data_IF_185395882314
#
_entry.id   IF_185395882314
#
_cell.length_a   1.000
_cell.length_b   1.000
_cell.length_c   1.000
_cell.angle_alpha   90.00
_cell.angle_beta   90.00
_cell.angle_gamma   90.00
#
_symmetry.space_group_name_H-M   'P 1'
#
loop_
_entity.id
_entity.type
_entity.pdbx_description
1 polymer ?
#
# COMPACT_ATOMS: atom_id res chain seq x y z
N UNK A 1 -7.85 8.34 -20.59
CA UNK A 1 -8.16 7.32 -21.01
C UNK A 1 -8.64 6.16 -19.68
N UNK A 2 -10.17 6.40 -20.23
CA UNK A 2 -10.95 6.27 -18.61
C UNK A 2 -10.75 4.37 -18.29
N UNK A 3 -9.90 3.73 -19.15
CA UNK A 3 -9.76 2.47 -18.91
C UNK A 3 -8.74 2.39 -17.53
N UNK A 4 -9.04 1.29 -16.82
CA UNK A 4 -8.79 1.03 -15.64
C UNK A 4 -7.39 0.35 -15.79
N UNK A 5 -6.89 -0.76 -16.75
CA UNK A 5 -5.86 -1.04 -17.03
C UNK A 5 -4.91 -0.39 -17.58
N UNK A 6 -4.78 0.40 -18.16
CA UNK A 6 -4.00 1.33 -18.58
C UNK A 6 -3.20 3.01 -18.32
N UNK A 7 -2.10 3.16 -18.58
CA UNK A 7 -1.48 4.52 -18.37
C UNK A 7 -0.91 4.98 -19.94
N UNK A 8 -0.59 6.06 -19.81
CA UNK A 8 -0.06 6.94 -20.95
C UNK A 8 1.17 7.14 -20.42
N UNK A 9 2.20 7.05 -21.45
CA UNK A 9 3.49 7.95 -21.65
C UNK A 9 3.11 8.50 -23.05
N UNK A 10 4.88 9.49 -22.78
CA UNK A 10 5.04 10.39 -23.98
C UNK A 10 5.80 9.02 -24.79
N UNK A 11 5.96 8.87 -25.97
CA UNK A 11 7.01 8.25 -26.99
C UNK A 11 8.33 7.96 -26.87
N UNK A 12 8.78 9.85 -26.49
CA UNK A 12 10.02 9.52 -25.91
C UNK A 12 10.58 8.53 -24.62
N UNK A 13 9.52 9.27 -23.90
CA UNK A 13 9.75 8.39 -22.33
C UNK A 13 9.68 6.91 -22.78
N UNK A 14 8.89 6.41 -23.38
CA UNK A 14 8.77 4.95 -23.56
C UNK A 14 9.92 4.32 -24.54
N UNK A 15 10.31 5.35 -24.93
CA UNK A 15 11.96 4.92 -25.94
C UNK A 15 13.25 4.59 -25.07
N UNK A 16 13.21 5.69 -23.87
CA UNK A 16 13.73 5.79 -23.10
C UNK A 16 14.26 4.96 -21.99
N UNK A 17 12.90 4.36 -21.53
CA UNK A 17 12.75 3.04 -20.72
C UNK A 17 12.46 1.85 -21.46
N UNK A 18 12.59 1.72 -23.07
CA UNK A 18 12.46 0.85 -23.56
C UNK A 18 11.33 -0.55 -23.14
N UNK A 19 10.46 0.61 -23.31
CA UNK A 19 8.99 -0.03 -23.49
C UNK A 19 8.06 0.40 -24.84
N UNK A 20 7.71 -0.36 -24.86
CA UNK A 20 6.78 -0.73 -26.44
C UNK A 20 5.11 -1.04 -25.90
N UNK A 21 4.63 -0.48 -27.00
CA UNK A 21 3.10 -0.41 -26.87
C UNK A 21 2.39 -1.61 -26.05
N UNK A 22 1.27 -1.86 -25.16
CA UNK A 22 1.04 -2.92 -24.70
C UNK A 22 1.59 -3.48 -23.92
N UNK A 23 2.99 -3.19 -23.26
CA UNK A 23 3.95 -3.74 -22.33
C UNK A 23 3.30 -3.50 -21.10
N UNK A 24 3.09 -4.87 -20.45
CA UNK A 24 2.47 -4.96 -18.58
C UNK A 24 4.10 -4.22 -17.97
N UNK A 25 3.71 -2.77 -17.17
CA UNK A 25 4.66 -2.06 -15.98
C UNK A 25 3.87 -2.42 -14.99
N UNK A 26 4.80 -2.28 -13.69
CA UNK A 26 4.22 -2.08 -12.32
C UNK A 26 4.82 -0.33 -12.36
N UNK A 27 4.00 -0.15 -11.53
CA UNK A 27 3.79 1.17 -10.93
C UNK A 27 3.93 1.21 -9.51
N UNK A 28 4.34 1.79 -8.89
CA UNK A 28 4.94 2.37 -7.46
C UNK A 28 4.17 3.22 -7.41
N UNK A 29 3.07 3.73 -5.95
CA UNK A 29 2.56 4.95 -5.55
C UNK A 29 3.49 4.99 -4.33
N UNK A 30 2.53 5.92 -3.27
CA UNK A 30 2.56 6.29 -1.44
C UNK A 30 2.52 5.00 -0.71
N UNK A 31 2.77 4.43 0.24
CA UNK A 31 2.09 3.89 1.09
C UNK A 31 2.37 2.11 0.74
N UNK A 32 3.44 1.92 0.08
CA UNK A 32 3.54 0.58 -0.81
C UNK A 32 2.88 -0.06 -1.57
N UNK A 33 1.60 0.89 -1.98
CA UNK A 33 1.02 0.32 -3.32
C UNK A 33 1.38 0.65 -4.64
N UNK A 34 1.20 -0.76 -4.79
CA UNK A 34 2.05 -1.08 -6.78
C UNK A 34 0.43 -1.94 -7.10
N UNK A 35 0.59 -1.63 -8.35
CA UNK A 35 -0.57 -2.14 -9.45
C UNK A 35 -0.05 -2.41 -10.55
N UNK A 36 -0.10 -3.42 -11.09
CA UNK A 36 0.53 -3.29 -12.68
C UNK A 36 -1.11 -3.19 -13.89
N UNK A 37 -0.23 -2.57 -14.86
CA UNK A 37 -1.04 -2.02 -15.88
C UNK A 37 -0.41 -2.01 -17.42
N UNK A 38 -1.06 -1.77 -18.30
CA UNK A 38 -0.71 -1.52 -19.90
C UNK A 38 0.13 -0.39 -20.06
N UNK A 39 1.34 -0.12 -20.84
CA UNK A 39 1.33 1.14 -21.38
C UNK A 39 0.79 1.19 -22.66
N UNK A 40 0.37 2.47 -22.69
CA UNK A 40 -0.15 3.29 -24.36
C UNK A 40 0.77 4.41 -24.65
N UNK A 41 1.10 4.54 -25.60
CA UNK A 41 1.88 5.89 -26.00
C UNK A 41 0.61 7.24 -26.22
N UNK A 42 1.16 8.24 -25.73
CA UNK A 42 0.06 9.61 -25.85
C UNK A 42 1.30 10.77 -25.99
N UNK A 43 0.86 10.94 -27.41
CA UNK A 43 1.96 12.15 -27.77
C UNK A 43 1.64 13.70 -27.12
N UNK A 44 0.47 13.66 -26.40
CA UNK A 44 -0.28 14.78 -25.69
C UNK A 44 0.34 14.87 -24.33
N UNK A 45 0.98 13.81 -23.76
CA UNK A 45 1.68 13.33 -22.43
C UNK A 45 2.43 13.85 -22.42
N UNK A 46 3.37 14.92 -21.74
CA UNK A 46 4.62 15.54 -21.45
C UNK A 46 5.71 14.56 -21.22
N UNK A 47 7.15 14.40 -21.27
CA UNK A 47 8.13 13.81 -21.20
C UNK A 47 7.88 13.39 -19.78
N UNK A 48 8.05 14.25 -18.73
CA UNK A 48 8.10 13.76 -17.50
C UNK A 48 6.65 13.55 -16.61
N UNK A 49 5.88 13.16 -17.41
CA UNK A 49 4.84 12.88 -17.04
C UNK A 49 4.36 11.58 -16.77
N UNK A 50 3.06 11.28 -16.68
CA UNK A 50 2.40 9.59 -16.81
C UNK A 50 0.77 10.06 -16.56
N UNK A 51 -0.07 9.69 -17.35
CA UNK A 51 -1.42 9.97 -17.51
C UNK A 51 -2.21 8.43 -17.35
N UNK A 52 -2.87 8.42 -15.70
CA UNK A 52 -3.89 7.41 -15.12
C UNK A 52 -5.12 8.06 -15.04
N UNK A 53 -6.61 6.95 -15.39
CA UNK A 53 -7.42 7.40 -14.79
C UNK A 53 -7.26 7.62 -12.87
N UNK A 54 -8.76 8.08 -12.61
CA UNK A 54 -8.68 8.08 -10.56
C UNK A 54 -9.13 6.43 -10.36
N UNK A 55 -8.82 5.63 -10.93
CA UNK A 55 -8.81 4.32 -10.24
C UNK A 55 -7.72 3.86 -10.09
N UNK A 56 -6.81 4.29 -10.90
CA UNK A 56 -5.33 3.38 -10.62
C UNK A 56 -4.80 4.41 -9.79
N UNK A 57 -5.02 5.69 -10.22
CA UNK A 57 -4.65 6.76 -8.88
C UNK A 57 -4.87 6.58 -7.08
N UNK A 58 -6.02 6.37 -6.89
CA UNK A 58 -6.72 5.39 -5.86
C UNK A 58 -5.82 3.88 -5.21
N UNK A 59 -6.16 3.14 -6.49
CA UNK A 59 -5.12 1.79 -5.78
C UNK A 59 -3.20 2.27 -5.52
N UNK A 60 -2.87 2.95 -6.33
CA UNK A 60 -1.79 3.78 -5.89
C UNK A 60 -1.42 4.82 -4.55
N UNK A 61 -2.47 4.84 -3.94
CA UNK A 61 -2.65 6.29 -3.24
C UNK A 61 -1.94 7.56 -3.53
N UNK A 62 -2.29 8.00 -5.35
CA UNK A 62 -1.21 9.17 -5.18
C UNK A 62 -2.38 10.10 -5.63
N UNK A 63 -2.12 11.47 -5.86
CA UNK A 63 -2.86 12.74 -6.05
C UNK A 63 -1.82 12.87 -7.86
N UNK A 64 -3.22 13.60 -8.68
CA UNK A 64 -2.46 14.71 -9.26
C UNK A 64 -1.34 15.55 -8.69
N UNK A 65 -0.51 15.69 -9.58
CA UNK A 65 1.42 16.12 -9.39
C UNK A 65 2.02 15.14 -8.45
N UNK A 66 1.64 14.31 -7.90
CA UNK A 66 2.41 12.92 -7.07
C UNK A 66 3.19 12.77 -8.03
N UNK A 67 4.34 12.30 -7.42
CA UNK A 67 5.09 11.35 -8.28
C UNK A 67 5.66 9.63 -8.18
N UNK A 68 5.67 8.92 -9.32
CA UNK A 68 5.16 7.47 -9.08
C UNK A 68 6.22 6.81 -10.40
N UNK A 69 7.20 5.44 -9.63
CA UNK A 69 7.69 4.93 -10.37
C UNK A 69 7.17 3.71 -11.26
N UNK A 70 7.64 3.57 -12.53
CA UNK A 70 7.08 2.82 -13.27
C UNK A 70 8.35 1.49 -14.01
N UNK A 71 8.19 0.44 -13.75
CA UNK A 71 9.36 -0.36 -14.53
C UNK A 71 8.53 -1.34 -14.92
N UNK A 72 9.42 -1.80 -16.40
CA UNK A 72 8.83 -3.14 -16.77
C UNK A 72 8.35 -4.50 -16.11
N UNK A 73 7.29 -5.02 -16.18
CA UNK A 73 7.09 -6.69 -15.98
C UNK A 73 6.67 -7.33 -17.00
N UNK A 74 7.96 -8.17 -17.14
CA UNK A 74 8.17 -8.98 -18.05
C UNK A 74 7.40 -10.44 -17.71
N UNK A 75 7.52 -10.93 -16.54
CA UNK A 75 7.18 -11.89 -15.77
C UNK A 75 5.79 -12.59 -15.37
N UNK A 76 4.71 -11.77 -15.47
CA UNK A 76 3.52 -11.23 -15.40
C UNK A 76 2.79 -13.11 -16.60
N UNK A 77 2.23 -13.83 -15.60
CA UNK A 77 1.84 -14.82 -16.42
C UNK A 77 -0.04 -14.84 -16.79
N UNK A 78 -0.21 -15.40 -17.45
CA UNK A 78 -1.71 -15.79 -17.49
C UNK A 78 -2.85 -16.45 -16.30
N UNK A 79 -3.57 -15.92 -15.87
CA UNK A 79 -4.28 -16.21 -14.30
C UNK A 79 -5.31 -17.33 -14.88
N UNK A 80 -4.38 -18.43 -13.63
CA UNK A 80 -5.56 -19.82 -13.72
C UNK A 80 -7.20 -19.49 -13.11
N UNK A 81 -7.14 -18.58 -11.80
CA UNK A 81 -8.04 -18.04 -11.34
C UNK A 81 -8.19 -16.44 -10.95
N UNK A 82 -9.08 -16.04 -10.44
CA UNK A 82 -8.80 -14.69 -9.62
C UNK A 82 -10.93 -14.58 -9.02
N UNK A 83 -10.33 -14.10 -8.28
CA UNK A 83 -11.71 -13.95 -6.66
C UNK A 83 -11.70 -12.26 -6.78
N UNK A 84 -12.73 -11.85 -7.26
CA UNK A 84 -13.56 -10.41 -6.89
C UNK A 84 -14.55 -10.90 -6.30
N UNK A 85 -14.81 -9.57 -5.31
CA UNK A 85 -16.55 -9.23 -4.76
C UNK A 85 -16.59 -7.93 -4.87
N UNK A 86 -17.79 -7.30 -4.92
CA UNK A 86 -18.23 -5.86 -5.03
C UNK A 86 -18.18 -5.27 -3.80
N UNK A 87 -18.22 -3.93 -3.73
CA UNK A 87 -18.44 -2.80 -3.08
C UNK A 87 -20.10 -3.13 -2.08
N UNK A 88 -20.16 -3.33 -1.18
CA UNK A 88 -21.63 -3.16 -1.00
C UNK A 88 -22.48 -2.52 -1.50
N UNK A 89 -22.46 -0.71 -1.24
CA UNK A 89 -22.67 0.21 -1.61
C UNK A 89 -23.15 0.28 -3.05
N UNK A 90 -22.70 -0.01 -3.72
CA UNK A 90 -22.55 -0.29 -5.25
C UNK A 90 -23.46 -1.34 -5.96
N UNK A 91 -23.97 -2.40 -4.96
CA UNK A 91 -25.06 -3.39 -5.56
C UNK A 91 -25.83 -3.73 -4.89
N UNK A 92 -26.34 -2.27 -4.10
CA UNK A 92 -27.51 -2.07 -3.30
C UNK A 92 -28.56 -1.89 -4.54
N UNK A 93 -29.62 -3.02 -4.52
CA UNK A 93 -31.10 -3.01 -5.44
C UNK A 93 -30.28 -3.68 -6.44
N UNK A 94 -29.24 -4.13 -7.03
CA UNK A 94 -28.99 -4.84 -8.51
C UNK A 94 -29.39 -6.36 -7.94
N UNK A 95 -30.50 -6.33 -8.88
CA UNK A 95 -30.19 -7.75 -9.36
C UNK A 95 -30.32 -8.31 -10.47
N UNK A 96 -29.83 -9.97 -10.50
CA UNK A 96 -29.09 -10.42 -11.58
C UNK A 96 -27.76 -11.16 -11.72
N UNK A 97 -27.19 -11.59 -12.26
CA UNK A 97 -25.54 -12.15 -12.24
C UNK A 97 -24.71 -10.97 -12.32
N UNK A 98 -23.54 -10.57 -11.57
CA UNK A 98 -22.96 -9.79 -11.76
C UNK A 98 -21.57 -10.78 -12.68
N UNK A 99 -21.67 -11.43 -12.77
CA UNK A 99 -20.64 -11.91 -13.75
C UNK A 99 -20.79 -11.56 -14.78
N UNK A 100 -22.17 -12.40 -15.63
CA UNK A 100 -22.65 -12.28 -17.15
C UNK A 100 -23.10 -10.25 -17.45
N UNK A 101 -23.09 -10.15 -16.19
CA UNK A 101 -23.49 -8.33 -16.63
C UNK A 101 -22.23 -7.34 -17.09
N UNK A 102 -21.40 -7.24 -16.03
CA UNK A 102 -20.15 -7.11 -15.87
C UNK A 102 -18.99 -7.26 -15.72
N UNK A 103 -18.29 -8.16 -15.02
CA UNK A 103 -17.09 -9.06 -15.33
C UNK A 103 -16.80 -9.63 -16.68
N UNK A 104 -17.67 -10.15 -17.08
CA UNK A 104 -17.62 -10.81 -18.75
C UNK A 104 -17.61 -10.27 -19.84
N UNK A 105 -18.29 -8.80 -19.97
CA UNK A 105 -17.94 -7.89 -20.55
C UNK A 105 -16.22 -6.87 -20.46
N UNK A 106 -16.15 -6.71 -19.13
CA UNK A 106 -15.18 -6.20 -18.85
C UNK A 106 -14.10 -6.76 -19.32
N UNK A 107 -14.01 -8.06 -18.77
CA UNK A 107 -12.44 -9.00 -19.24
C UNK A 107 -12.52 -9.87 -20.42
N UNK A 108 -13.78 -9.75 -21.10
CA UNK A 108 -13.05 -11.01 -22.66
C UNK A 108 -12.59 -9.68 -23.88
N UNK A 109 -11.45 -11.00 -23.94
CA UNK A 109 -10.66 -10.35 -24.95
C UNK A 109 -9.69 -9.37 -24.85
N UNK A 110 -9.96 -8.65 -23.51
CA UNK A 110 -8.81 -7.34 -22.78
C UNK A 110 -8.01 -7.93 -22.57
N UNK A 111 -7.82 -9.44 -22.26
CA UNK A 111 -6.36 -9.29 -21.55
C UNK A 111 -5.78 -8.00 -20.33
N UNK A 112 -6.31 -8.19 -19.68
CA UNK A 112 -6.57 -7.02 -18.70
C UNK A 112 -5.37 -7.39 -17.37
N UNK A 113 -4.56 -6.72 -17.19
CA UNK A 113 -3.62 -6.93 -15.82
C UNK A 113 -4.45 -6.51 -14.74
N UNK A 114 -4.40 -7.39 -13.81
CA UNK A 114 -4.89 -7.24 -12.50
C UNK A 114 -4.09 -7.77 -11.14
N UNK A 115 -4.07 -7.25 -10.33
CA UNK A 115 -3.46 -7.28 -8.98
C UNK A 115 -4.26 -7.21 -7.85
N UNK A 116 -3.81 -8.27 -6.58
CA UNK A 116 -4.11 -8.74 -5.66
C UNK A 116 -4.68 -7.39 -4.36
N UNK A 117 -5.83 -6.80 -3.96
CA UNK A 117 -5.95 -5.62 -2.96
C UNK A 117 -6.46 -4.51 -4.38
N UNK A 118 -6.31 -4.24 -5.44
CA UNK A 118 -6.73 -3.44 -6.43
C UNK A 118 -8.75 -3.32 -6.83
N UNK A 119 -8.97 -2.22 -6.84
CA UNK A 119 -10.43 -1.79 -6.67
C UNK A 119 -10.48 -1.22 -8.03
N UNK A 120 -11.32 -1.31 -8.87
CA UNK A 120 -11.48 -1.31 -10.63
C UNK A 120 -13.43 -0.92 -10.18
N UNK A 121 -13.96 -0.16 -11.39
CA UNK A 121 -14.88 0.13 -11.73
C UNK A 121 -15.88 -0.51 -12.75
N UNK A 122 -16.71 -1.00 -12.77
CA UNK A 122 -17.19 -1.74 -14.41
C UNK A 122 -18.71 -0.84 -14.09
N UNK A 123 -18.61 -0.26 -15.84
CA UNK A 123 -19.84 0.22 -16.01
C UNK A 123 -20.80 -0.41 -16.78
N UNK A 124 -22.04 -0.91 -16.94
CA UNK A 124 -22.96 -1.75 -17.57
C UNK A 124 -24.18 -0.92 -17.11
N UNK A 125 -24.79 -0.70 -18.32
CA UNK A 125 -26.37 -0.07 -18.28
C UNK A 125 -26.30 1.76 -18.05
N UNK A 126 -26.52 1.56 -17.23
CA UNK A 126 -26.97 2.59 -16.27
C UNK A 126 -26.55 2.45 -15.24
N UNK A 127 -25.35 1.56 -14.52
CA UNK A 127 -24.88 1.21 -13.37
C UNK A 127 -23.31 1.01 -13.41
N UNK A 128 -22.86 1.42 -12.00
CA UNK A 128 -21.34 1.32 -11.95
C UNK A 128 -21.11 0.52 -10.37
N UNK A 129 -20.26 -0.39 -11.16
CA UNK A 129 -20.38 -1.25 -9.85
C UNK A 129 -18.56 -1.53 -9.59
N UNK A 130 -18.58 -1.29 -7.96
CA UNK A 130 -17.30 -1.25 -8.05
C UNK A 130 -16.63 -2.65 -7.32
N UNK A 131 -15.29 -3.54 -7.89
CA UNK A 131 -15.11 -4.77 -7.47
C UNK A 131 -13.68 -4.67 -6.82
N UNK A 132 -13.40 -5.67 -5.87
CA UNK A 132 -12.40 -5.72 -5.34
C UNK A 132 -11.58 -7.01 -5.73
N UNK A 133 -10.14 -7.21 -6.22
CA UNK A 133 -9.32 -8.26 -6.26
C UNK A 133 -9.52 -8.99 -4.86
N UNK A 134 -9.77 -9.88 -4.60
CA UNK A 134 -9.38 -10.67 -3.46
C UNK A 134 -7.95 -11.60 -3.42
N UNK A 135 -8.56 -12.16 -4.56
CA UNK A 135 -7.11 -13.31 -4.90
C UNK A 135 -7.21 -13.25 -6.19
N UNK A 136 -5.34 -13.65 -6.35
CA UNK A 136 -4.95 -14.21 -7.81
C UNK A 136 -4.35 -15.33 -7.86
N UNK A 137 -4.30 -16.19 -8.90
CA UNK A 137 -3.77 -17.02 -9.28
C UNK A 137 -3.00 -16.87 -10.62
N UNK A 138 -1.74 -17.14 -10.36
CA UNK A 138 -0.74 -16.93 -9.49
C UNK A 138 -0.73 -15.22 -8.76
N UNK A 139 -0.02 -15.84 -7.65
CA UNK A 139 -0.14 -14.19 -6.62
C UNK A 139 0.96 -13.30 -6.85
N UNK A 140 1.06 -12.23 -6.37
CA UNK A 140 0.04 -11.35 -6.65
C UNK A 140 -0.84 -11.00 -7.77
N UNK A 141 -0.04 -11.32 -8.39
CA UNK A 141 -1.00 -10.59 -10.60
C UNK A 141 -0.73 -11.25 -10.79
N UNK A 142 -1.92 -11.21 -11.89
CA UNK A 142 -2.12 -12.10 -13.66
C UNK A 142 -2.45 -11.38 -14.27
N UNK A 143 -2.34 -11.36 -15.57
CA UNK A 143 -3.06 -11.58 -16.41
C UNK A 143 -4.53 -12.52 -16.79
N UNK A 144 -5.79 -11.73 -17.10
CA UNK A 144 -7.30 -12.22 -17.21
C UNK A 144 -6.97 -12.71 -18.42
N UNK A 145 -6.98 -13.88 -18.63
CA UNK A 145 -7.34 -14.21 -20.18
C UNK A 145 -8.79 -14.84 -20.26
N UNK A 146 -8.50 -15.53 -21.42
CA UNK A 146 -10.20 -16.24 -21.66
C UNK A 146 -10.28 -17.42 -20.88
N UNK A 147 -9.36 -18.29 -20.48
CA UNK A 147 -9.46 -19.68 -20.05
C UNK A 147 -9.11 -18.96 -18.36
N UNK A 148 -9.22 -17.93 -18.25
CA UNK A 148 -8.91 -17.79 -16.75
C UNK A 148 -10.25 -17.82 -16.01
N UNK A 149 -10.87 -18.59 -14.81
CA UNK A 149 -11.58 -18.62 -13.95
C UNK A 149 -11.61 -17.21 -13.42
N UNK A 150 -13.27 -16.52 -13.54
CA UNK A 150 -13.19 -15.57 -12.59
C UNK A 150 -14.50 -16.24 -11.37
N UNK A 151 -14.23 -16.08 -10.07
CA UNK A 151 -14.94 -16.05 -9.16
C UNK A 151 -15.38 -14.90 -8.66
N UNK A 152 -17.40 -14.89 -8.27
CA UNK A 152 -17.39 -13.38 -8.13
C UNK A 152 -18.78 -13.85 -6.37
N UNK A 153 -18.02 -14.97 -6.20
CA UNK A 153 -19.22 -15.75 -4.79
C UNK A 153 -18.44 -15.00 -3.04
N UNK A 154 -19.66 -14.71 -2.80
CA UNK A 154 -19.20 -14.02 -1.20
C UNK A 154 -20.02 -12.97 -0.99
N UNK A 155 -20.11 -12.52 0.08
CA UNK A 155 -20.61 -11.36 0.76
C UNK A 155 -19.95 -9.98 -0.25
N UNK A 156 -20.47 -9.13 -0.19
CA UNK A 156 -19.92 -7.91 -0.53
C UNK A 156 -18.78 -7.59 0.64
N UNK A 157 -17.92 -6.68 -0.11
CA UNK A 157 -17.05 -5.77 0.95
C UNK A 157 -17.65 -4.65 1.38
N UNK A 158 -17.11 -4.23 2.54
CA UNK A 158 -18.78 -3.46 3.00
C UNK A 158 -17.45 -2.07 2.63
N UNK A 159 -17.92 -0.65 2.27
CA UNK A 159 -17.61 0.32 2.00
C UNK A 159 -16.48 1.11 3.26
N UNK A 160 -16.78 0.82 4.48
CA UNK A 160 -15.80 1.37 5.41
C UNK A 160 -14.82 0.54 5.09
N UNK A 161 -14.78 -0.82 5.61
CA UNK A 161 -13.28 -1.49 5.08
C UNK A 161 -12.66 -1.01 4.60
N UNK A 162 -13.08 -0.77 3.06
CA UNK A 162 -11.94 -0.64 2.02
C UNK A 162 -11.56 1.06 1.58
N UNK A 163 -12.31 1.74 2.85
CA UNK A 163 -11.99 2.80 2.76
C UNK A 163 -10.93 2.87 4.31
N UNK A 164 -11.08 2.19 5.54
CA UNK A 164 -9.39 1.82 6.10
C UNK A 164 -8.78 1.87 6.11
N UNK A 165 -8.04 1.37 4.69
CA UNK A 165 -6.52 1.91 4.04
C UNK A 165 -6.25 2.60 3.86
N UNK A 166 -7.59 3.25 2.98
CA UNK A 166 -7.47 4.58 2.07
C UNK A 166 -6.79 5.67 3.07
N UNK A 167 -7.98 5.47 4.15
CA UNK A 167 -7.68 6.44 5.39
C UNK A 167 -6.21 6.63 6.27
N UNK A 168 -5.36 5.71 6.05
CA UNK A 168 -4.16 5.11 6.67
C UNK A 168 -3.02 6.44 7.13
N UNK A 169 -2.51 6.80 7.86
CA UNK A 169 -1.87 8.00 8.03
C UNK A 169 -0.31 7.73 7.59
N UNK A 170 -0.40 8.65 6.03
CA UNK A 170 1.09 8.46 5.28
C UNK A 170 1.70 10.05 5.87
N UNK A 171 3.44 9.74 5.03
CA UNK A 171 4.02 10.48 5.28
C UNK A 171 3.73 12.63 4.65
N UNK A 172 2.42 12.83 3.79
CA UNK A 172 1.74 13.92 3.65
C UNK A 172 0.60 14.36 4.74
N UNK A 173 0.32 13.24 5.67
CA UNK A 173 -0.70 13.37 6.75
C UNK A 173 0.05 14.01 7.96
N UNK A 174 1.70 14.34 7.54
CA UNK A 174 2.38 14.97 8.85
C UNK A 174 3.12 16.29 8.45
N UNK A 175 2.18 17.55 8.94
CA UNK A 175 2.57 18.56 8.67
C UNK A 175 3.59 19.26 9.67
N UNK A 176 4.06 20.20 8.98
CA UNK A 176 5.14 21.26 9.65
C UNK A 176 6.34 20.37 10.13
N UNK A 177 6.47 19.60 9.68
CA UNK A 177 8.00 18.21 10.37
C UNK A 177 8.98 17.69 9.39
N UNK A 178 8.68 18.44 8.26
CA UNK A 178 9.96 18.05 7.18
C UNK A 178 11.29 17.83 7.66
N UNK A 179 11.67 18.39 8.86
CA UNK A 179 13.24 18.00 8.40
C UNK A 179 13.16 16.40 9.44
N UNK A 180 12.07 16.33 11.05
CA UNK A 180 12.20 15.50 11.55
C UNK A 180 11.88 14.40 10.57
N UNK A 181 10.89 14.56 9.60
CA UNK A 181 10.44 13.41 8.65
C UNK A 181 11.90 12.59 7.97
N UNK A 182 12.71 14.01 7.35
CA UNK A 182 13.80 13.72 6.74
C UNK A 182 15.08 12.78 7.66
N UNK A 183 15.13 12.73 8.77
CA UNK A 183 16.05 12.60 9.66
C UNK A 183 15.22 11.20 9.94
N UNK A 184 14.43 10.83 10.40
CA UNK A 184 13.67 9.47 10.70
C UNK A 184 13.82 8.66 9.18
N UNK A 185 13.36 9.43 8.04
CA UNK A 185 14.01 8.48 6.78
C UNK A 185 14.91 7.69 7.11
N UNK A 186 16.07 8.75 6.98
CA UNK A 186 17.50 8.22 6.78
C UNK A 186 17.72 7.26 8.11
N UNK A 187 17.63 7.33 8.99
CA UNK A 187 17.75 6.13 10.36
C UNK A 187 17.05 5.13 10.23
N UNK A 188 15.68 4.91 9.29
CA UNK A 188 14.52 4.06 9.71
C UNK A 188 15.15 3.54 7.92
N UNK A 189 14.72 3.88 7.21
CA UNK A 189 14.83 3.61 5.93
C UNK A 189 15.36 3.21 5.03
N UNK A 190 16.62 4.05 4.97
CA UNK A 190 17.92 4.08 4.49
C UNK A 190 18.45 2.73 4.99
N UNK A 191 18.57 2.19 5.95
CA UNK A 191 19.31 0.67 6.59
C UNK A 191 18.90 -0.18 5.72
N UNK A 192 16.77 -0.78 5.69
CA UNK A 192 16.56 -1.66 4.47
C UNK A 192 16.81 -1.46 3.35
N UNK A 193 16.71 -0.16 2.47
CA UNK A 193 16.99 0.58 1.14
C UNK A 193 18.36 -0.14 1.02
N UNK A 194 19.12 0.26 1.81
CA UNK A 194 20.34 0.16 1.21
C UNK A 194 21.60 -0.34 2.07
N UNK A 195 21.55 -1.78 2.64
CA UNK A 195 22.25 -2.21 3.35
C UNK A 195 23.67 -2.65 3.17
N UNK A 196 23.91 -2.36 1.74
CA UNK A 196 25.25 -2.57 1.34
C UNK A 196 25.87 -1.19 1.73
N UNK A 197 25.73 -0.09 1.80
CA UNK A 197 26.11 1.58 2.40
C UNK A 197 26.67 1.22 3.22
N UNK A 198 25.95 0.76 4.29
CA UNK A 198 26.19 0.48 5.85
C UNK A 198 27.32 -0.06 5.87
N UNK A 199 27.64 -1.90 5.82
CA UNK A 199 28.04 -2.56 5.18
C UNK A 199 29.55 -2.16 4.50
N UNK A 200 29.63 -1.23 3.98
CA UNK A 200 30.81 -0.83 3.11
C UNK A 200 31.90 0.41 4.04
N UNK A 201 30.70 1.07 4.40
CA UNK A 201 31.37 2.08 5.78
C UNK A 201 31.95 1.68 6.88
N UNK A 202 30.75 0.63 7.18
CA UNK A 202 31.62 -0.35 8.42
C UNK A 202 30.76 0.34 9.54
N UNK A 203 29.84 1.09 9.30
CA UNK A 203 28.96 1.11 10.19
C UNK A 203 27.50 0.63 10.86
N UNK A 204 27.19 0.67 12.09
CA UNK A 204 25.88 -0.66 12.65
C UNK A 204 24.86 0.88 12.38
N UNK A 205 24.05 0.65 11.85
CA UNK A 205 22.40 1.54 11.90
C UNK A 205 21.87 1.77 13.23
N UNK A 206 21.36 2.97 13.46
CA UNK A 206 21.02 2.88 14.72
C UNK A 206 19.72 2.26 15.13
N UNK A 207 19.50 1.32 16.30
CA UNK A 207 18.18 0.95 16.95
C UNK A 207 17.59 1.57 17.59
N UNK A 208 17.73 2.76 18.02
CA UNK A 208 16.59 3.42 18.96
C UNK A 208 16.87 4.64 18.61
N UNK A 209 15.76 5.48 18.26
CA UNK A 209 14.78 6.23 18.28
C UNK A 209 14.14 7.12 18.93
N UNK A 210 14.45 8.26 19.85
CA UNK A 210 13.44 8.85 20.47
C UNK A 210 12.90 10.29 20.18
N UNK A 211 11.29 10.48 20.10
CA UNK A 211 10.92 11.40 19.54
C UNK A 211 10.25 11.89 20.91
N UNK A 212 10.86 13.02 21.16
CA UNK A 212 10.60 14.06 22.03
C UNK A 212 9.90 15.68 21.65
N UNK A 213 9.06 15.78 22.55
CA UNK A 213 8.81 17.22 22.17
C UNK A 213 6.97 17.40 23.25
N UNK A 214 6.98 18.89 23.35
CA UNK A 214 5.31 18.80 23.77
C UNK A 214 4.10 17.93 23.50
N UNK A 215 3.08 17.86 23.73
CA UNK A 215 2.14 16.94 23.77
C UNK A 215 1.58 17.48 22.55
N UNK A 216 0.91 16.64 21.49
CA UNK A 216 -0.06 17.39 20.67
C UNK A 216 1.18 17.57 19.24
N UNK A 217 1.93 17.58 19.56
CA UNK A 217 3.39 18.38 17.84
C UNK A 217 3.28 16.68 17.05
N UNK A 218 2.32 15.59 16.92
CA UNK A 218 2.16 14.70 16.24
C UNK A 218 3.62 13.40 16.03
N UNK A 219 3.95 13.17 17.49
CA UNK A 219 4.93 12.11 17.66
C UNK A 219 4.41 10.75 17.45
N UNK A 220 3.05 10.60 17.82
CA UNK A 220 2.38 9.27 17.24
C UNK A 220 1.84 8.99 15.84
N UNK A 221 1.96 10.60 15.18
CA UNK A 221 0.86 10.37 13.69
C UNK A 221 2.01 9.80 12.55
N UNK A 222 3.82 10.39 13.38
CA UNK A 222 4.80 10.07 12.89
C UNK A 222 5.43 8.56 12.44
N UNK A 223 5.31 7.77 14.03
CA UNK A 223 5.69 6.69 13.74
C UNK A 223 4.62 5.82 13.35
N UNK A 224 3.39 5.87 12.95
CA UNK A 224 2.17 5.61 12.29
C UNK A 224 2.76 5.40 10.70
N UNK A 225 2.84 6.54 10.38
CA UNK A 225 3.22 6.96 8.99
C UNK A 225 4.46 6.43 8.61
N UNK A 226 5.69 6.34 9.32
CA UNK A 226 6.89 5.64 9.49
C UNK A 226 6.76 4.26 8.73
N UNK A 227 5.78 3.57 9.60
CA UNK A 227 5.24 2.56 9.52
C UNK A 227 4.17 1.64 8.06
N UNK A 228 3.54 2.63 7.99
CA UNK A 228 3.19 2.55 7.02
C UNK A 228 3.83 2.25 5.37
N UNK A 229 5.06 3.76 5.35
CA UNK A 229 5.77 3.85 4.30
C UNK A 229 7.05 2.96 3.93
N UNK A 230 7.70 2.53 5.34
CA UNK A 230 8.20 1.21 5.08
C UNK A 230 8.27 -0.07 4.76
N UNK A 231 6.27 -0.23 5.10
CA UNK A 231 5.78 -1.68 5.50
C UNK A 231 6.14 -2.69 6.37
N UNK A 232 7.06 -2.00 7.57
CA UNK A 232 7.43 -2.63 8.70
C UNK A 232 6.10 -3.29 9.29
N UNK A 233 6.28 -4.17 10.43
CA UNK A 233 5.53 -4.64 11.10
C UNK A 233 5.55 -3.71 12.12
N UNK A 234 4.46 -3.13 12.45
CA UNK A 234 4.31 -2.61 13.75
C UNK A 234 3.48 -2.76 14.75
N UNK A 235 4.80 -2.46 15.85
CA UNK A 235 4.08 -3.08 17.29
C UNK A 235 3.75 -1.84 18.12
N UNK A 236 2.24 -1.24 18.44
CA UNK A 236 2.35 -0.45 19.43
C UNK A 236 2.45 -1.06 20.76
N UNK A 237 3.63 -0.17 21.86
CA UNK A 237 3.38 -0.38 23.10
C UNK A 237 2.94 0.91 23.60
N UNK A 238 1.53 0.64 24.55
CA UNK A 238 0.92 2.40 24.83
C UNK A 238 1.65 1.89 26.15
N UNK A 239 2.45 3.36 27.05
CA UNK A 239 2.95 3.13 28.39
C UNK A 239 2.08 3.01 29.58
N UNK A 240 0.41 3.98 29.25
CA UNK A 240 0.12 3.57 30.65
C UNK A 240 -1.08 2.61 30.53
N UNK A 241 -1.23 1.69 29.72
CA UNK A 241 -1.94 0.40 29.06
C UNK A 241 -0.94 -0.84 29.83
N UNK A 242 0.23 -0.88 29.95
CA UNK A 242 1.33 -1.28 30.57
C UNK A 242 1.64 -1.55 32.16
N UNK A 243 1.69 0.09 32.59
CA UNK A 243 1.21 0.21 33.99
C UNK A 243 -0.04 -0.19 34.74
N UNK A 244 -0.91 -0.48 33.79
CA UNK A 244 -2.56 -0.64 34.42
C UNK A 244 -2.54 -1.96 34.17
N UNK A 245 -1.84 -3.41 33.59
CA UNK A 245 -1.53 -4.73 34.05
C UNK A 245 -1.12 -5.05 35.45
N UNK A 246 -1.69 -6.35 35.55
CA UNK A 246 -1.90 -6.53 36.92
C UNK A 246 -0.46 -7.02 37.44
N UNK A 247 0.11 -7.31 38.30
CA UNK A 247 1.21 -7.22 39.22
C UNK A 247 2.12 -8.68 38.42
N UNK A 248 3.17 -8.68 37.16
CA UNK A 248 3.37 -9.78 36.49
C UNK A 248 3.40 -9.69 35.58
N UNK A 249 2.58 -9.29 34.71
CA UNK A 249 1.74 -9.54 33.49
C UNK A 249 2.97 -8.05 32.64
N UNK A 250 3.28 -7.24 32.95
CA UNK A 250 3.83 -5.82 32.06
C UNK A 250 5.02 -6.46 31.19
N UNK A 251 5.73 -7.42 32.14
CA UNK A 251 7.11 -7.52 31.88
C UNK A 251 7.16 -8.47 30.48
N UNK A 252 5.97 -9.43 30.52
CA UNK A 252 5.72 -10.88 29.87
C UNK A 252 5.33 -10.34 28.59
N UNK A 253 4.57 -8.93 28.49
CA UNK A 253 3.80 -8.53 27.65
C UNK A 253 4.90 -8.17 26.95
N UNK A 254 5.75 -6.54 27.15
CA UNK A 254 7.12 -6.21 26.71
C UNK A 254 7.75 -7.33 26.05
N UNK A 255 8.43 -8.73 26.26
CA UNK A 255 8.86 -9.74 26.20
C UNK A 255 8.45 -10.01 24.57
N UNK A 256 7.01 -10.55 25.16
CA UNK A 256 6.52 -10.77 23.95
C UNK A 256 6.06 -10.58 22.78
N UNK A 257 6.31 -8.82 22.93
CA UNK A 257 6.14 -7.81 21.58
C UNK A 257 7.40 -7.76 20.92
N UNK A 258 8.48 -8.00 21.64
CA UNK A 258 9.70 -7.75 20.76
C UNK A 258 9.82 -9.18 20.61
N UNK A 259 10.08 -10.46 21.10
CA UNK A 259 9.47 -12.04 20.50
C UNK A 259 9.07 -11.48 18.92
N UNK A 260 8.00 -11.23 18.96
CA UNK A 260 6.86 -11.01 17.94
C UNK A 260 7.70 -9.86 16.88
N UNK A 261 8.30 -9.23 17.21
CA UNK A 261 9.18 -8.11 16.25
C UNK A 261 10.31 -8.46 15.76
N UNK A 262 10.80 -9.49 16.70
CA UNK A 262 11.99 -10.36 15.90
C UNK A 262 11.49 -11.64 14.68
N UNK A 263 10.63 -11.78 15.02
CA UNK A 263 10.24 -12.73 14.10
C UNK A 263 9.60 -12.58 12.78
N UNK A 264 9.08 -11.05 12.33
CA UNK A 264 8.22 -10.36 11.76
C UNK A 264 9.18 -9.09 11.37
N UNK A 265 10.72 -9.63 11.10
CA UNK A 265 11.56 -8.66 10.92
C UNK A 265 11.19 -8.54 8.95
N UNK A 266 11.15 -7.58 8.41
CA UNK A 266 11.40 -6.42 9.31
C UNK A 266 10.01 -5.25 10.00
N UNK A 267 10.13 -5.17 11.22
CA UNK A 267 9.84 -4.74 12.20
C UNK A 267 10.04 -3.46 12.74
N UNK A 268 8.79 -2.15 13.57
CA UNK A 268 9.39 -0.82 14.02
C UNK A 268 8.36 -1.33 15.18
N UNK A 269 8.91 -1.88 16.58
CA UNK A 269 8.15 -1.56 18.12
C UNK A 269 8.06 0.24 18.63
N UNK A 270 7.17 0.74 18.57
CA UNK A 270 6.92 1.74 18.83
C UNK A 270 6.34 2.23 20.28
N UNK A 271 7.37 2.27 20.84
CA UNK A 271 6.56 2.75 22.52
C UNK A 271 6.45 3.87 23.14
N UNK A 272 4.91 4.41 23.11
CA UNK A 272 4.15 5.69 23.34
C UNK A 272 4.17 5.91 24.57
N UNK A 273 4.47 7.13 25.14
CA UNK A 273 4.55 7.55 26.72
C UNK A 273 5.55 6.56 27.48
N UNK A 274 6.61 6.70 26.68
CA UNK A 274 8.10 5.42 27.17
C UNK A 274 8.01 6.23 28.50
N UNK A 275 8.28 7.33 29.04
CA UNK A 275 8.39 7.98 30.49
C UNK A 275 7.76 7.51 31.73
N UNK A 276 5.95 6.97 31.52
CA UNK A 276 5.56 6.11 31.99
C UNK A 276 6.14 5.04 32.68
N UNK A 277 6.89 4.51 31.74
CA UNK A 277 7.17 2.89 31.79
C UNK A 277 8.42 2.96 32.17
N UNK A 278 9.35 3.80 32.07
CA UNK A 278 10.74 4.11 32.56
C UNK A 278 10.85 5.74 32.88
N UNK A 279 10.50 6.10 34.19
CA UNK A 279 10.85 7.34 34.59
C UNK A 279 12.09 6.78 35.23
N UNK A 280 12.97 8.02 35.85
CA UNK A 280 14.30 7.95 36.32
C UNK A 280 14.19 7.39 37.92
N UNK A 281 14.77 6.57 37.98
CA UNK A 281 14.60 5.80 39.00
C UNK A 281 14.49 6.24 40.39
N UNK A 282 15.70 7.70 41.10
CA UNK A 282 15.05 8.41 41.64
C UNK A 282 13.77 9.22 42.13
N UNK A 283 12.67 8.50 40.82
CA UNK A 283 11.44 9.56 41.14
C UNK A 283 10.56 8.40 41.68
N UNK A 284 10.47 6.72 41.70
CA UNK A 284 10.13 5.83 42.21
C UNK A 284 9.42 5.68 43.28
N UNK A 285 8.88 5.99 44.27
CA UNK A 285 8.72 6.11 45.61
C UNK A 285 7.14 5.96 46.07
#
# INVERSE_FOLDING_TARGET
NDDNSAVALSQAKMNELLLFRGDTVTLRGKKRRETICNVVPDDACPNDHIRMNRVLRNNLRVRSGDIVSIQACSDVKYGKRIHVLPIDDTVEGITGNLFEVYLKPYFIDAYRPVKKDDVFIVRAAMRAVEFKVIETEPSPYCIVAPDTLILCEGDPIKREEENAPLNEIGYDDVGGLRTQLAQIKEIVELPFRQPHLFKTIGIEPPHGILLYGPPGTGKTLIARAVAIETGAFFFLINGPEIIAQLDGEPESNLRKTFEEAEKNTPAIVFIDELDAIAPKREKTH
#
